data_IF_876662725791
#
_entry.id   IF_876662725791
#
_cell.length_a   1.000
_cell.length_b   1.000
_cell.length_c   1.000
_cell.angle_alpha   90.00
_cell.angle_beta   90.00
_cell.angle_gamma   90.00
#
_symmetry.space_group_name_H-M   'P 1'
#
loop_
_entity.id
_entity.type
_entity.pdbx_description
1 polymer ?
#
# COMPACT_ATOMS: atom_id res chain seq x y z
N UNK A 1 -44.22 -44.43 29.77
CA UNK A 1 -43.40 -43.94 28.48
C UNK A 1 -42.63 -43.20 28.81
N UNK A 2 -41.50 -42.80 28.84
CA UNK A 2 -40.11 -42.23 28.46
C UNK A 2 -39.69 -41.49 30.20
N UNK A 3 -39.02 -40.70 30.76
CA UNK A 3 -37.55 -41.34 30.86
C UNK A 3 -37.15 -40.80 32.28
N UNK A 4 -36.48 -41.38 33.24
CA UNK A 4 -36.02 -40.85 34.02
C UNK A 4 -34.54 -40.40 34.34
N UNK A 5 -34.05 -39.13 35.04
CA UNK A 5 -33.09 -38.75 35.19
C UNK A 5 -32.28 -39.52 35.92
N UNK A 6 -30.78 -39.86 35.35
CA UNK A 6 -29.63 -40.16 36.51
C UNK A 6 -28.43 -39.64 36.41
N UNK A 7 -27.89 -38.91 37.39
CA UNK A 7 -26.65 -38.46 37.38
C UNK A 7 -25.23 -39.02 37.44
N UNK A 8 -24.17 -38.32 36.61
CA UNK A 8 -23.29 -38.31 36.24
C UNK A 8 -22.23 -37.68 37.18
N UNK A 9 -21.26 -38.28 38.09
CA UNK A 9 -20.23 -38.16 38.98
C UNK A 9 -19.03 -37.33 38.04
N UNK A 10 -18.91 -36.36 38.37
CA UNK A 10 -17.31 -36.17 37.73
C UNK A 10 -16.01 -36.93 38.38
N UNK A 11 -15.59 -37.77 38.54
CA UNK A 11 -14.59 -38.72 38.82
C UNK A 11 -13.55 -38.05 38.86
N UNK A 12 -13.13 -37.13 39.68
CA UNK A 12 -11.45 -36.38 39.93
C UNK A 12 -10.61 -37.55 39.88
N UNK A 13 -9.82 -37.66 38.97
CA UNK A 13 -8.59 -38.71 39.41
C UNK A 13 -7.05 -37.71 39.24
N UNK A 14 -6.52 -37.78 40.65
CA UNK A 14 -5.24 -37.29 40.86
C UNK A 14 -4.46 -38.17 39.52
N UNK A 15 -2.86 -37.15 39.26
CA UNK A 15 -2.28 -38.01 38.45
C UNK A 15 -1.10 -38.98 39.01
N UNK A 16 -1.12 -39.84 37.98
CA UNK A 16 0.00 -40.93 37.60
C UNK A 16 1.63 -40.72 37.35
N UNK A 17 2.06 -40.33 38.36
CA UNK A 17 4.15 -40.10 38.58
C UNK A 17 4.57 -41.26 37.17
N UNK A 18 4.94 -40.69 36.06
CA UNK A 18 5.88 -41.19 35.38
C UNK A 18 7.40 -40.64 34.62
N UNK A 19 8.05 -40.54 35.24
CA UNK A 19 9.05 -40.03 35.06
C UNK A 19 9.45 -40.71 33.61
N UNK A 20 9.72 -39.69 32.52
CA UNK A 20 10.12 -39.67 31.30
C UNK A 20 11.02 -38.56 31.45
N UNK A 21 12.16 -38.80 30.52
CA UNK A 21 13.14 -37.71 30.46
C UNK A 21 12.91 -36.12 30.01
N UNK A 22 13.14 -35.49 30.51
CA UNK A 22 13.34 -34.15 29.40
C UNK A 22 14.87 -33.87 29.02
N UNK A 23 14.51 -34.21 27.64
CA UNK A 23 15.37 -33.30 26.80
C UNK A 23 14.98 -31.97 26.03
N UNK A 24 15.46 -30.91 26.20
CA UNK A 24 14.76 -29.87 25.46
C UNK A 24 14.13 -30.48 23.93
N UNK A 25 12.80 -29.90 24.39
CA UNK A 25 12.25 -29.80 22.93
C UNK A 25 12.01 -28.52 22.25
N UNK A 26 13.28 -28.32 21.21
CA UNK A 26 13.51 -27.29 20.09
C UNK A 26 11.94 -27.11 19.96
N UNK A 27 11.05 -26.27 20.04
CA UNK A 27 9.66 -25.72 19.20
C UNK A 27 10.94 -25.39 18.13
N UNK A 28 10.74 -26.29 17.12
CA UNK A 28 10.82 -26.22 15.89
C UNK A 28 9.95 -24.75 15.62
N UNK A 29 10.53 -23.76 15.14
CA UNK A 29 9.52 -22.18 14.69
C UNK A 29 9.16 -22.91 13.45
N UNK A 30 7.74 -23.41 13.54
CA UNK A 30 7.11 -23.67 12.04
C UNK A 30 7.71 -22.37 10.93
N UNK A 31 8.59 -22.23 10.37
CA UNK A 31 8.70 -20.83 9.25
C UNK A 31 7.18 -21.21 8.46
N UNK A 32 6.44 -20.04 8.88
CA UNK A 32 5.45 -19.80 8.06
C UNK A 32 5.89 -19.52 6.57
N UNK A 33 5.65 -20.46 5.58
CA UNK A 33 5.52 -20.03 4.32
C UNK A 33 5.04 -18.71 3.68
N UNK A 34 5.79 -17.93 3.60
CA UNK A 34 5.95 -16.61 2.53
C UNK A 34 4.75 -16.68 1.53
N UNK A 35 3.74 -15.81 1.52
CA UNK A 35 3.11 -15.72 0.05
C UNK A 35 2.69 -14.44 -0.63
N UNK A 36 2.38 -14.43 -1.64
CA UNK A 36 2.22 -13.13 -2.64
C UNK A 36 0.49 -12.49 -1.81
N UNK A 37 0.33 -11.68 -1.45
CA UNK A 37 -1.01 -10.94 -1.58
C UNK A 37 -1.40 -10.15 -2.75
N UNK A 38 -2.33 -10.20 -3.26
CA UNK A 38 -2.74 -8.93 -4.39
C UNK A 38 -4.11 -8.86 -3.64
N UNK A 39 -4.82 -7.41 -3.71
CA UNK A 39 -5.57 -6.71 -4.17
C UNK A 39 -6.52 -6.58 -4.98
N UNK A 40 -7.40 -6.77 -5.54
CA UNK A 40 -7.97 -6.85 -7.44
C UNK A 40 -8.78 -6.16 -7.01
N UNK A 41 -9.59 -5.42 -8.34
CA UNK A 41 -10.96 -5.27 -8.22
C UNK A 41 -12.13 -6.46 -9.00
N UNK A 42 -11.30 -7.33 -9.09
CA UNK A 42 -11.72 -8.54 -9.97
C UNK A 42 -13.42 -8.75 -9.54
N UNK A 43 -14.13 -7.78 -8.61
CA UNK A 43 -15.62 -7.83 -8.25
C UNK A 43 -16.77 -7.07 -8.83
N UNK A 44 -17.74 -7.41 -9.66
CA UNK A 44 -18.35 -6.23 -10.13
C UNK A 44 -19.07 -4.81 -8.67
N UNK A 45 -19.06 -5.53 -7.55
CA UNK A 45 -19.32 -4.49 -6.83
C UNK A 45 -18.34 -4.76 -5.19
N UNK A 46 -17.10 -4.70 -5.81
CA UNK A 46 -15.97 -4.84 -4.53
C UNK A 46 -14.66 -4.91 -4.88
N UNK A 47 -13.75 -5.19 -3.70
CA UNK A 47 -12.15 -5.87 -4.39
C UNK A 47 -12.29 -6.79 -3.55
N UNK A 48 -11.04 -7.83 -4.20
CA UNK A 48 -11.25 -8.93 -3.45
C UNK A 48 -9.43 -9.33 -3.18
N UNK A 49 -9.04 -10.03 -2.09
CA UNK A 49 -7.79 -10.46 -1.54
C UNK A 49 -7.48 -11.74 -1.56
N UNK A 50 -6.29 -11.91 -2.82
CA UNK A 50 -6.04 -13.07 -3.27
C UNK A 50 -4.64 -13.38 -2.88
N UNK A 51 -4.47 -14.80 -2.25
CA UNK A 51 -2.97 -15.57 -1.71
C UNK A 51 -2.73 -16.60 -3.01
N UNK A 52 -1.31 -16.04 -3.10
CA UNK A 52 -0.57 -16.99 -4.35
C UNK A 52 0.78 -17.35 -3.93
N UNK A 53 0.61 -18.51 -3.74
CA UNK A 53 1.99 -19.13 -4.11
C UNK A 53 2.88 -18.93 -5.73
N UNK A 54 3.76 -18.18 -5.19
CA UNK A 54 4.79 -18.22 -5.94
C UNK A 54 5.71 -19.59 -6.67
N UNK A 55 5.73 -19.96 -7.78
CA UNK A 55 6.06 -21.49 -8.35
C UNK A 55 7.75 -21.19 -8.58
N UNK A 56 8.38 -21.93 -8.41
CA UNK A 56 9.84 -21.81 -8.46
C UNK A 56 9.20 -22.93 -10.06
N UNK A 57 9.62 -22.68 -11.27
CA UNK A 57 9.81 -23.09 -12.14
C UNK A 57 10.87 -23.96 -12.77
N UNK A 58 11.13 -25.36 -12.50
CA UNK A 58 11.88 -25.98 -12.15
C UNK A 58 12.26 -26.28 -13.78
N UNK A 59 12.00 -25.75 -14.81
CA UNK A 59 12.16 -25.33 -16.11
C UNK A 59 11.52 -26.70 -17.15
N UNK A 60 10.49 -27.32 -16.72
CA UNK A 60 9.94 -28.42 -17.48
C UNK A 60 8.22 -28.37 -17.85
N UNK A 61 7.38 -27.05 -17.91
CA UNK A 61 6.32 -26.82 -18.40
C UNK A 61 5.96 -25.87 -18.50
N UNK A 62 5.70 -25.08 -19.53
CA UNK A 62 5.61 -23.50 -19.39
C UNK A 62 3.90 -23.72 -18.64
N UNK A 63 4.10 -22.51 -17.51
CA UNK A 63 3.46 -21.87 -16.69
C UNK A 63 1.67 -22.04 -17.60
N UNK A 64 0.57 -23.19 -17.48
CA UNK A 64 -0.20 -23.08 -17.77
C UNK A 64 -1.24 -21.85 -17.46
N UNK A 65 -2.13 -21.53 -18.15
CA UNK A 65 -2.59 -20.20 -18.02
C UNK A 65 -4.29 -20.75 -16.86
N UNK A 66 -4.11 -20.22 -15.70
CA UNK A 66 -4.87 -20.43 -14.68
C UNK A 66 -5.92 -19.87 -14.21
N UNK A 67 -7.37 -19.98 -13.45
CA UNK A 67 -7.86 -19.23 -12.93
C UNK A 67 -7.16 -18.69 -11.42
N UNK A 68 -7.66 -17.70 -11.08
CA UNK A 68 -7.45 -17.46 -9.49
C UNK A 68 -7.89 -18.62 -8.43
N UNK A 69 -7.42 -18.70 -7.77
CA UNK A 69 -7.68 -19.64 -6.50
C UNK A 69 -8.92 -18.46 -6.11
N UNK A 70 -9.68 -19.06 -4.85
CA UNK A 70 -10.61 -18.40 -4.41
C UNK A 70 -10.09 -17.26 -3.39
N UNK A 71 -10.26 -16.02 -3.61
CA UNK A 71 -9.61 -15.15 -2.56
C UNK A 71 -10.22 -15.45 -1.12
N UNK A 72 -8.89 -14.72 -0.21
CA UNK A 72 -8.95 -15.13 1.30
C UNK A 72 -10.33 -14.19 1.73
N UNK A 73 -10.61 -13.10 1.48
CA UNK A 73 -11.18 -11.90 1.38
C UNK A 73 -11.97 -11.12 0.34
N UNK A 74 -13.24 -11.10 0.64
CA UNK A 74 -14.06 -9.67 -0.32
C UNK A 74 -14.41 -8.58 0.22
N UNK A 75 -14.25 -7.21 -0.23
CA UNK A 75 -14.75 -5.95 0.13
C UNK A 75 -15.46 -5.54 -0.78
N UNK A 76 -17.09 -5.11 -0.31
CA UNK A 76 -17.77 -5.01 -1.31
C UNK A 76 -17.92 -3.13 -1.07
N UNK A 77 -18.84 -3.44 -2.10
CA UNK A 77 -18.72 -1.29 -2.46
C UNK A 77 -19.77 -0.74 -1.54
N UNK A 78 -21.11 -1.76 -1.20
CA UNK A 78 -21.81 -1.23 -0.41
C UNK A 78 -20.97 -0.73 0.84
N UNK A 79 -20.29 -1.12 1.06
CA UNK A 79 -19.55 -0.89 2.35
C UNK A 79 -18.11 0.48 1.93
N UNK A 80 -17.57 0.46 0.99
CA UNK A 80 -16.77 1.17 0.33
C UNK A 80 -17.35 2.37 -0.40
N UNK A 81 -17.90 2.59 -1.04
CA UNK A 81 -18.55 3.09 -2.56
C UNK A 81 -17.80 2.56 -3.46
N UNK A 82 -18.27 3.60 -4.61
CA UNK A 82 -18.06 3.66 -6.33
C UNK A 82 -16.16 3.31 -6.27
N UNK A 83 -15.84 4.33 -5.47
CA UNK A 83 -13.94 4.47 -5.85
C UNK A 83 -13.25 3.87 -4.59
N UNK A 84 -13.16 2.74 -3.85
CA UNK A 84 -12.73 2.54 -3.18
C UNK A 84 -10.97 2.47 -3.16
N UNK A 85 -10.12 3.22 -2.53
CA UNK A 85 -8.69 2.95 -1.89
C UNK A 85 -8.76 2.19 -0.83
N UNK A 86 -7.84 1.43 -1.38
CA UNK A 86 -6.87 0.16 -0.42
C UNK A 86 -5.35 0.25 -0.49
N UNK A 87 -5.11 -0.06 0.86
CA UNK A 87 -3.50 0.09 0.97
C UNK A 87 -3.15 -0.58 2.16
N UNK A 88 -1.76 -1.22 2.14
CA UNK A 88 -1.73 -2.64 3.02
C UNK A 88 -0.71 -1.76 4.03
N UNK A 89 -1.17 -1.70 5.59
CA UNK A 89 -0.15 -1.82 6.85
C UNK A 89 -0.09 -3.57 7.77
N UNK A 90 1.15 -3.68 7.34
CA UNK A 90 1.80 -4.65 7.76
C UNK A 90 0.61 -6.23 7.51
N UNK A 91 -0.11 -6.94 8.08
CA UNK A 91 -0.94 -7.67 7.68
C UNK A 91 -2.85 -7.17 7.34
N UNK A 92 -2.46 -5.68 7.74
CA UNK A 92 -4.38 -5.34 7.65
C UNK A 92 -4.17 -4.73 5.67
N UNK A 93 -5.30 -5.34 5.66
CA UNK A 93 -5.78 -4.73 4.34
C UNK A 93 -6.63 -3.19 4.62
N UNK A 94 -6.36 -2.50 4.48
CA UNK A 94 -7.10 -1.32 4.54
C UNK A 94 -8.06 -0.63 3.81
N UNK A 95 -9.20 -0.70 3.69
CA UNK A 95 -10.04 -0.25 2.66
C UNK A 95 -10.96 1.06 2.99
N UNK A 96 -10.49 2.29 2.15
CA UNK A 96 -11.35 3.49 2.70
C UNK A 96 -12.18 3.92 1.51
N UNK A 97 -13.48 4.37 1.51
CA UNK A 97 -14.48 4.59 1.00
C UNK A 97 -15.35 5.69 1.66
N UNK A 98 -16.16 6.46 0.14
CA UNK A 98 -16.83 7.77 0.69
C UNK A 98 -18.20 6.62 0.92
N UNK A 99 -18.29 5.36 1.27
CA UNK A 99 -19.30 5.04 1.90
C UNK A 99 -20.84 4.61 1.42
N UNK A 100 -22.09 4.88 1.27
CA UNK A 100 -23.22 4.14 0.57
C UNK A 100 -23.35 4.92 -0.79
N UNK A 101 -23.44 3.89 -1.67
CA UNK A 101 -23.16 4.69 -3.47
C UNK A 101 -24.59 5.63 -3.27
N UNK A 102 -25.40 5.55 -2.86
CA UNK A 102 -27.16 6.26 -2.78
C UNK A 102 -27.40 7.69 -2.16
N UNK A 103 -26.41 8.04 -1.47
CA UNK A 103 -26.43 9.90 -0.75
C UNK A 103 -26.12 10.26 -1.75
N UNK A 104 -27.21 11.16 -2.39
CA UNK A 104 -27.10 12.48 -3.06
C UNK A 104 -28.07 13.56 -2.35
N UNK A 105 -27.29 14.67 -1.74
CA UNK A 105 -25.51 14.82 -2.03
C UNK A 105 -25.21 13.73 -0.84
N UNK A 106 -23.41 13.16 -1.41
CA UNK A 106 -22.98 12.18 -0.99
C UNK A 106 -23.05 12.89 0.79
N UNK A 107 -23.33 12.34 1.75
CA UNK A 107 -23.46 12.84 3.16
C UNK A 107 -21.94 12.38 3.49
N UNK A 108 -20.66 13.12 3.70
CA UNK A 108 -19.78 13.15 3.72
C UNK A 108 -19.35 12.27 5.53
N UNK A 109 -20.39 11.93 6.21
CA UNK A 109 -20.65 11.18 7.42
C UNK A 109 -20.38 9.92 7.21
N UNK A 110 -21.03 9.44 6.12
CA UNK A 110 -20.82 8.41 5.33
C UNK A 110 -19.56 7.05 5.07
N UNK A 111 -18.59 8.04 5.37
CA UNK A 111 -16.95 7.20 4.33
C UNK A 111 -16.76 6.11 5.74
N UNK A 112 -16.52 5.06 5.55
CA UNK A 112 -15.75 3.99 6.49
C UNK A 112 -14.15 3.93 6.01
N UNK A 113 -13.68 3.63 7.07
CA UNK A 113 -12.46 2.80 7.19
C UNK A 113 -12.90 1.30 7.70
N UNK A 114 -11.97 0.35 6.48
CA UNK A 114 -12.11 -0.91 6.71
C UNK A 114 -10.40 -1.34 7.08
N UNK A 115 -10.53 -2.56 7.90
CA UNK A 115 -8.97 -2.73 8.27
C UNK A 115 -9.34 -4.58 8.44
N UNK A 116 -8.82 -5.34 7.22
CA UNK A 116 -8.50 -6.89 7.81
C UNK A 116 -7.57 -7.44 7.86
N UNK A 117 -7.52 -8.12 9.03
CA UNK A 117 -6.09 -8.79 9.40
C UNK A 117 -6.34 -9.98 8.94
N UNK A 118 -5.32 -10.19 7.53
CA UNK A 118 -5.15 -11.44 7.04
C UNK A 118 -4.56 -12.72 7.95
N UNK A 119 -3.98 -12.29 9.35
CA UNK A 119 -3.46 -13.50 10.45
C UNK A 119 -4.44 -13.55 11.28
N UNK A 120 -5.46 -12.82 11.66
CA UNK A 120 -6.72 -13.06 12.69
C UNK A 120 -7.82 -13.11 11.99
N UNK A 121 -8.15 -13.02 10.49
CA UNK A 121 -9.28 -12.73 10.18
C UNK A 121 -10.19 -11.56 10.64
N UNK A 122 -9.71 -10.99 11.63
CA UNK A 122 -10.29 -9.97 12.14
C UNK A 122 -10.70 -8.62 11.16
N UNK A 123 -12.05 -8.41 11.28
CA UNK A 123 -12.43 -7.02 10.96
C UNK A 123 -12.76 -5.61 11.39
N UNK A 124 -12.23 -5.03 11.56
CA UNK A 124 -12.40 -3.63 12.41
C UNK A 124 -13.11 -2.61 11.25
N UNK A 125 -13.82 -1.69 11.53
CA UNK A 125 -14.78 -0.81 10.74
C UNK A 125 -14.81 0.78 11.79
N UNK A 126 -14.19 1.51 11.36
CA UNK A 126 -14.06 3.05 11.45
C UNK A 126 -15.30 3.49 10.91
N UNK A 127 -15.83 4.04 11.58
CA UNK A 127 -17.17 5.46 10.76
C UNK A 127 -16.71 6.86 10.24
N UNK A 128 -15.58 7.09 11.27
CA UNK A 128 -15.18 8.49 10.88
C UNK A 128 -13.58 8.95 10.48
N UNK A 129 -14.37 9.50 8.91
CA UNK A 129 -13.26 10.18 8.31
C UNK A 129 -12.27 11.30 8.91
N UNK A 130 -11.39 11.78 8.51
CA UNK A 130 -10.91 12.59 8.85
C UNK A 130 -12.09 14.20 8.53
N UNK A 131 -11.81 14.84 8.99
CA UNK A 131 -12.34 16.11 8.84
C UNK A 131 -12.24 16.89 7.58
N UNK A 132 -11.14 16.80 6.89
CA UNK A 132 -10.98 17.35 5.24
C UNK A 132 -11.77 16.64 4.05
N UNK A 133 -12.12 15.34 4.45
CA UNK A 133 -12.06 14.43 4.04
C UNK A 133 -13.59 14.85 3.24
N UNK A 134 -14.66 15.88 3.30
CA UNK A 134 -16.22 16.10 3.56
C UNK A 134 -16.43 16.39 2.58
N UNK A 135 -16.08 16.75 1.42
CA UNK A 135 -16.37 17.59 0.11
C UNK A 135 -15.72 17.31 -1.08
N UNK A 136 -15.67 16.09 -1.67
CA UNK A 136 -15.35 15.25 -2.86
C UNK A 136 -13.62 15.15 -3.01
N UNK A 137 -13.27 13.82 -3.54
CA UNK A 137 -12.55 12.91 -3.18
C UNK A 137 -11.36 13.01 -4.59
N UNK A 138 -10.08 12.83 -4.33
CA UNK A 138 -9.29 12.09 -4.80
C UNK A 138 -7.85 11.49 -3.96
N UNK A 139 -7.86 10.45 -4.11
CA UNK A 139 -6.87 9.80 -2.84
C UNK A 139 -5.32 9.21 -4.20
N UNK A 140 -4.49 10.04 -3.77
CA UNK A 140 -3.48 9.70 -4.21
C UNK A 140 -2.44 8.73 -4.42
N UNK A 141 -2.57 8.98 -2.88
CA UNK A 141 -1.16 8.14 -2.48
C UNK A 141 -1.81 7.65 -0.88
N UNK A 142 -1.65 6.07 -0.67
CA UNK A 142 -1.48 5.47 0.54
C UNK A 142 -0.48 4.57 0.28
N UNK A 143 0.43 4.90 1.67
CA UNK A 143 1.34 4.48 2.26
C UNK A 143 2.02 4.14 3.67
N UNK A 144 1.97 2.67 3.72
CA UNK A 144 2.49 2.37 5.00
C UNK A 144 4.03 2.97 5.83
N UNK A 145 4.17 3.45 6.93
CA UNK A 145 5.50 3.72 7.23
C UNK A 145 5.65 3.47 8.86
N UNK A 146 6.68 2.36 8.11
CA UNK A 146 7.09 1.50 9.78
C UNK A 146 5.52 0.27 9.85
N UNK A 147 5.37 -0.05 10.87
CA UNK A 147 4.49 -1.26 11.20
C UNK A 147 3.04 -0.69 11.79
N UNK A 148 2.97 0.11 11.79
CA UNK A 148 1.71 1.61 12.47
C UNK A 148 1.26 2.56 12.01
N UNK A 149 1.54 2.80 11.44
CA UNK A 149 1.19 4.21 10.25
C UNK A 149 1.00 3.65 9.20
N UNK A 150 -0.09 4.43 8.36
CA UNK A 150 -0.45 4.73 7.40
C UNK A 150 -0.77 6.03 6.97
N UNK A 151 -0.10 6.80 5.67
CA UNK A 151 -0.19 8.18 5.77
C UNK A 151 -1.27 8.06 4.20
N UNK A 152 -1.73 9.07 4.21
CA UNK A 152 -2.86 9.00 2.90
C UNK A 152 -2.55 10.47 2.57
N UNK A 153 -2.29 10.98 1.57
CA UNK A 153 -2.40 12.12 0.44
C UNK A 153 -3.34 12.61 -0.11
N UNK A 154 -4.44 13.38 -0.24
CA UNK A 154 -5.41 13.44 -1.19
C UNK A 154 -5.04 15.02 -1.33
N UNK A 155 -6.04 15.32 -2.72
CA UNK A 155 -6.19 16.57 -3.59
C UNK A 155 -7.16 17.41 -2.67
N UNK A 156 -7.06 18.32 -2.59
CA UNK A 156 -7.78 19.68 -2.44
C UNK A 156 -8.94 19.82 -3.44
N UNK A 157 -10.40 20.10 -2.40
CA UNK A 157 -11.54 20.72 -3.04
C UNK A 157 -11.73 21.99 -3.72
N UNK A 158 -9.95 22.57 -4.15
CA UNK A 158 -10.63 23.94 -5.22
C UNK A 158 -10.28 23.67 -6.10
N UNK A 159 -11.14 24.45 -6.97
CA UNK A 159 -11.42 24.64 -8.46
C UNK A 159 -10.32 25.08 -8.91
N UNK A 160 -9.54 24.90 -9.77
CA UNK A 160 -8.18 25.06 -10.55
C UNK A 160 -8.35 26.38 -10.76
N UNK A 161 -8.15 27.54 -10.40
CA UNK A 161 -7.61 28.76 -10.65
C UNK A 161 -6.71 29.14 -10.99
N UNK A 162 -6.01 29.06 -12.42
CA UNK A 162 -4.66 30.11 -12.85
C UNK A 162 -3.99 30.93 -11.84
N UNK A 163 -3.26 30.65 -11.23
CA UNK A 163 -2.77 32.16 -10.37
C UNK A 163 -3.09 32.50 -8.63
N UNK A 164 -3.52 31.46 -8.17
CA UNK A 164 -4.45 31.16 -7.28
C UNK A 164 -3.50 30.67 -6.05
N UNK A 165 -3.27 30.76 -5.00
CA UNK A 165 -2.30 29.99 -3.91
C UNK A 165 -2.50 28.49 -4.02
N UNK A 166 -1.56 28.11 -3.25
CA UNK A 166 -1.51 26.37 -4.23
C UNK A 166 -2.55 25.54 -3.35
N UNK A 167 -3.16 25.19 -4.28
CA UNK A 167 -4.79 24.24 -3.79
C UNK A 167 -4.12 23.28 -2.57
N UNK A 168 -5.05 23.38 -1.52
CA UNK A 168 -4.42 22.54 -0.04
C UNK A 168 -5.02 21.02 -0.48
N UNK A 169 -4.37 20.36 -0.53
CA UNK A 169 -3.68 18.45 -0.46
C UNK A 169 -3.93 18.02 0.89
N UNK A 170 -4.39 17.51 1.60
CA UNK A 170 -4.12 17.01 2.68
C UNK A 170 -3.50 15.72 3.03
N UNK A 171 -2.74 15.97 3.74
CA UNK A 171 -2.05 14.58 4.55
C UNK A 171 -2.75 14.24 5.41
N UNK A 172 -3.39 12.55 6.37
CA UNK A 172 -3.94 12.23 6.92
C UNK A 172 -2.96 10.95 7.06
N UNK A 173 -2.89 10.89 8.92
CA UNK A 173 -2.10 10.03 8.87
C UNK A 173 -3.08 8.40 9.72
N UNK A 174 -3.51 7.60 9.26
CA UNK A 174 -4.08 6.28 10.28
C UNK A 174 -3.09 5.62 11.05
N UNK A 175 -3.68 4.90 12.25
CA UNK A 175 -2.07 4.97 13.08
C UNK A 175 -3.15 3.16 13.79
N UNK A 176 -2.02 2.59 13.22
CA UNK A 176 -2.07 1.34 14.34
C UNK A 176 -1.76 0.93 15.58
N UNK A 177 -3.10 1.04 16.94
CA UNK A 177 -2.67 1.26 18.04
C UNK A 177 -2.18 -0.48 18.77
N UNK A 178 -1.25 -0.81 18.83
CA UNK A 178 -0.60 -2.11 19.14
C UNK A 178 -1.33 -1.64 20.67
N UNK A 179 -2.07 -3.13 20.83
CA UNK A 179 -2.44 -3.29 22.63
C UNK A 179 -1.56 -3.98 22.93
N UNK A 180 -0.50 -3.87 23.45
CA UNK A 180 0.59 -4.27 23.84
C UNK A 180 -0.17 -4.65 25.73
N UNK A 181 -0.27 -5.82 26.17
CA UNK A 181 -0.36 -5.64 27.59
C UNK A 181 0.89 -5.79 28.16
N UNK A 182 1.19 -4.36 28.48
CA UNK A 182 2.04 -4.05 29.51
C UNK A 182 2.02 -2.75 30.21
N UNK A 183 1.82 -2.74 31.53
CA UNK A 183 1.20 -1.84 31.89
C UNK A 183 2.08 -0.47 32.39
N UNK A 184 2.14 0.29 31.26
CA UNK A 184 2.98 1.65 31.68
C UNK A 184 2.26 2.85 31.32
N UNK A 185 1.79 3.14 32.99
CA UNK A 185 0.86 4.62 32.79
C UNK A 185 1.74 5.57 32.82
N UNK A 186 1.33 6.19 31.70
CA UNK A 186 2.05 7.65 30.94
C UNK A 186 0.79 8.25 31.32
N UNK A 187 0.67 9.39 32.28
CA UNK A 187 -0.45 10.49 32.55
C UNK A 187 -0.14 11.66 31.21
N UNK A 188 -0.75 12.59 31.66
CA UNK A 188 -0.75 13.81 30.78
C UNK A 188 -0.60 14.35 29.55
N UNK A 189 -2.27 14.40 29.33
CA UNK A 189 -2.57 16.24 28.49
C UNK A 189 -3.45 15.99 28.70
N UNK A 190 -4.32 16.60 29.66
CA UNK A 190 -5.80 17.18 29.59
C UNK A 190 -5.82 18.30 28.40
N UNK A 191 -6.75 18.11 27.59
CA UNK A 191 -7.18 19.12 26.97
C UNK A 191 -8.19 18.59 25.67
N UNK A 192 -9.59 18.44 25.77
CA UNK A 192 -10.58 19.23 25.32
C UNK A 192 -11.65 18.98 24.97
N UNK A 193 -12.52 19.44 25.46
CA UNK A 193 -14.06 19.88 25.11
C UNK A 193 -15.07 19.20 25.73
N UNK A 194 -16.09 19.84 26.77
CA UNK A 194 -17.38 19.03 27.19
C UNK A 194 -18.20 18.93 25.75
N UNK A 195 -19.16 17.74 26.04
CA UNK A 195 -20.18 17.58 25.71
C UNK A 195 -20.68 15.95 26.10
N UNK A 196 -21.73 15.75 27.12
CA UNK A 196 -22.35 14.50 27.42
C UNK A 196 -21.31 13.51 28.54
N UNK A 197 -21.74 14.21 29.51
CA UNK A 197 -21.09 12.60 30.54
C UNK A 197 -21.40 11.19 30.39
N UNK A 198 -20.74 10.73 29.85
CA UNK A 198 -20.12 9.01 30.52
C UNK A 198 -18.63 8.67 30.20
N UNK A 199 -17.98 9.06 31.38
CA UNK A 199 -16.14 9.45 31.18
C UNK A 199 -15.83 7.55 31.43
N UNK A 200 -16.97 6.54 32.12
CA UNK A 200 -15.84 5.72 32.48
C UNK A 200 -16.21 4.43 30.93
N UNK A 201 -17.01 4.54 29.66
CA UNK A 201 -16.80 4.18 28.58
C UNK A 201 -15.96 4.41 27.42
N UNK A 202 -15.54 5.27 27.28
CA UNK A 202 -14.74 6.06 26.38
C UNK A 202 -13.07 6.17 26.55
N UNK A 203 -12.54 5.85 27.58
CA UNK A 203 -11.48 5.67 28.37
C UNK A 203 -11.09 4.10 28.15
N UNK A 204 -12.18 2.85 27.96
CA UNK A 204 -12.49 1.87 28.21
C UNK A 204 -12.52 1.33 26.77
N UNK A 205 -13.59 2.19 25.68
CA UNK A 205 -13.46 2.23 24.34
C UNK A 205 -12.26 2.79 23.49
N UNK A 206 -11.33 3.80 23.89
CA UNK A 206 -10.58 4.30 23.34
C UNK A 206 -9.23 3.32 23.64
N UNK A 207 -9.47 2.62 24.90
CA UNK A 207 -8.07 1.45 24.68
C UNK A 207 -8.58 0.19 24.59
N UNK A 208 -9.91 -0.09 23.59
CA UNK A 208 -10.28 -1.10 22.50
C UNK A 208 -10.31 -0.78 20.91
N UNK A 209 -9.69 0.76 20.67
CA UNK A 209 -9.30 0.63 19.70
C UNK A 209 -8.17 0.47 18.66
N UNK A 210 -7.97 -0.56 18.26
CA UNK A 210 -6.84 -0.86 17.36
C UNK A 210 -6.37 0.27 16.61
N UNK A 211 -7.05 1.00 16.00
CA UNK A 211 -7.16 2.17 15.09
C UNK A 211 -7.70 3.45 15.24
N UNK A 212 -6.71 4.52 15.25
CA UNK A 212 -7.47 5.88 15.13
C UNK A 212 -6.50 6.94 14.05
N UNK A 213 -7.43 7.46 13.57
CA UNK A 213 -7.13 8.69 12.74
C UNK A 213 -6.63 10.00 13.55
N UNK A 214 -5.52 10.30 12.95
CA UNK A 214 -4.07 11.46 13.67
C UNK A 214 -4.97 12.90 12.88
N UNK A 215 -4.59 14.38 13.24
CA UNK A 215 -5.13 15.00 12.26
C UNK A 215 -3.91 15.61 12.11
N UNK A 216 -3.08 15.05 10.87
CA UNK A 216 -1.53 15.56 10.77
C UNK A 216 -2.12 16.90 9.94
N UNK A 217 -1.58 18.14 10.68
CA UNK A 217 -2.19 19.80 10.48
C UNK A 217 -1.50 19.97 9.35
N UNK A 218 -0.55 19.56 8.86
CA UNK A 218 0.51 19.81 7.35
C UNK A 218 -0.37 19.48 6.10
N UNK A 219 -0.87 20.71 5.42
CA UNK A 219 -1.35 20.86 4.11
C UNK A 219 0.10 20.19 3.09
N UNK A 220 -0.33 19.21 2.46
CA UNK A 220 0.70 19.43 1.25
C UNK A 220 1.19 20.78 0.28
N UNK A 221 2.26 20.79 0.27
CA UNK A 221 3.20 22.30 -0.02
C UNK A 221 2.91 21.82 -1.95
N UNK A 222 2.43 20.87 -1.94
CA UNK A 222 2.23 20.92 -3.56
C UNK A 222 1.13 20.63 -3.96
N UNK A 223 0.74 19.85 -5.19
CA UNK A 223 -0.79 19.24 -5.92
C UNK A 223 -0.84 17.53 -5.67
N UNK A 224 -1.47 16.84 -5.08
CA UNK A 224 -1.37 16.04 -4.74
C UNK A 224 -1.39 15.08 -6.47
N UNK A 225 -2.43 15.34 -7.14
CA UNK A 225 -2.36 14.78 -8.82
C UNK A 225 -1.04 14.74 -9.45
N UNK A 226 -0.40 15.57 -9.01
CA UNK A 226 1.17 15.34 -10.28
C UNK A 226 2.58 14.09 -8.81
N UNK A 227 1.61 13.68 -8.10
CA UNK A 227 2.64 12.27 -7.58
C UNK A 227 2.66 11.35 -8.93
N UNK A 228 4.10 11.46 -8.82
CA UNK A 228 4.38 9.71 -9.79
C UNK A 228 5.34 8.64 -8.78
N UNK A 229 6.43 8.92 -8.39
CA UNK A 229 6.98 8.23 -7.26
C UNK A 229 6.77 8.33 -5.79
N UNK A 230 7.08 7.35 -5.21
CA UNK A 230 7.38 7.55 -3.82
C UNK A 230 8.14 6.28 -3.53
N UNK A 231 8.81 6.50 -2.03
CA UNK A 231 10.16 5.45 -1.79
C UNK A 231 9.86 6.09 0.00
N UNK A 232 9.84 5.07 0.13
CA UNK A 232 10.33 4.58 2.02
C UNK A 232 11.81 4.89 2.40
N UNK A 233 12.09 6.07 3.14
CA UNK A 233 13.80 6.21 3.20
C UNK A 233 14.05 5.02 4.14
N UNK A 234 14.89 4.55 3.65
CA UNK A 234 16.26 3.22 4.33
C UNK A 234 16.00 3.30 5.87
N UNK A 235 15.75 4.31 6.69
CA UNK A 235 15.64 4.29 7.98
C UNK A 235 14.03 4.26 8.58
N UNK A 236 13.20 3.81 7.72
CA UNK A 236 11.65 3.33 7.96
C UNK A 236 10.91 4.49 9.06
N UNK A 237 11.53 5.91 8.92
CA UNK A 237 11.01 7.15 9.70
C UNK A 237 10.62 8.32 8.51
N UNK A 238 10.98 8.28 7.38
CA UNK A 238 10.54 8.88 6.40
C UNK A 238 10.23 8.20 5.10
N UNK A 239 9.41 9.45 4.48
CA UNK A 239 8.86 8.74 2.91
C UNK A 239 9.28 10.28 1.78
N UNK A 240 9.38 10.17 0.94
CA UNK A 240 9.84 10.73 -0.47
C UNK A 240 8.67 10.52 -1.40
N UNK A 241 8.35 11.85 -1.86
CA UNK A 241 7.26 11.86 -2.91
C UNK A 241 7.81 12.64 -4.14
N UNK A 242 7.52 11.79 -5.65
CA UNK A 242 8.15 13.00 -6.24
C UNK A 242 6.89 13.50 -7.22
N UNK A 243 7.05 14.87 -8.06
CA UNK A 243 5.78 14.92 -8.71
C UNK A 243 6.02 15.92 -10.08
N UNK A 244 5.26 15.86 -11.27
CA UNK A 244 5.33 16.30 -12.05
C UNK A 244 3.88 17.07 -12.47
N UNK A 245 4.80 18.29 -12.93
CA UNK A 245 3.70 19.12 -13.63
C UNK A 245 2.93 18.74 -14.96
N UNK A 246 2.00 18.89 -15.12
CA UNK A 246 1.33 18.19 -16.49
C UNK A 246 0.76 19.67 -17.33
N UNK A 247 0.30 20.52 -16.33
CA UNK A 247 -0.87 21.58 -16.20
C UNK A 247 0.02 23.05 -16.93
N UNK A 248 1.44 23.17 -16.99
CA UNK A 248 2.28 23.74 -17.48
C UNK A 248 3.07 23.81 -18.61
N UNK A 249 3.32 24.72 -19.28
CA UNK A 249 4.40 24.83 -20.10
C UNK A 249 5.88 24.65 -20.29
N UNK A 250 6.22 24.15 -19.22
CA UNK A 250 7.05 24.34 -18.29
C UNK A 250 7.50 25.24 -17.35
N UNK A 251 6.51 26.61 -17.39
CA UNK A 251 7.21 27.66 -16.95
C UNK A 251 7.12 28.33 -15.51
N UNK A 252 6.77 27.41 -14.86
CA UNK A 252 6.97 27.41 -13.38
C UNK A 252 7.51 26.36 -12.51
N UNK A 253 8.60 26.40 -12.25
CA UNK A 253 9.54 25.67 -12.09
C UNK A 253 9.41 24.92 -10.49
N UNK A 254 8.41 25.49 -9.76
CA UNK A 254 8.08 25.31 -8.33
C UNK A 254 7.13 24.22 -8.34
N UNK A 255 6.97 23.88 -9.27
CA UNK A 255 5.76 22.82 -9.10
C UNK A 255 5.83 21.67 -9.64
N UNK A 256 7.02 21.34 -9.77
CA UNK A 256 7.93 20.28 -9.96
C UNK A 256 8.98 19.53 -9.41
N UNK A 257 9.05 18.33 -8.66
CA UNK A 257 9.91 18.16 -7.80
C UNK A 257 9.98 16.78 -6.72
N UNK A 258 11.20 16.56 -5.97
CA UNK A 258 11.04 15.78 -4.76
C UNK A 258 10.96 16.59 -3.53
N UNK A 259 9.96 15.81 -2.61
CA UNK A 259 9.90 16.25 -1.02
C UNK A 259 9.69 14.86 -0.37
N UNK A 260 10.25 15.08 0.84
CA UNK A 260 10.34 14.17 1.47
C UNK A 260 8.92 14.50 3.49
N UNK A 261 8.94 13.45 3.96
CA UNK A 261 8.50 13.69 4.96
C UNK A 261 8.82 12.68 5.93
N UNK A 262 9.06 13.83 7.06
CA UNK A 262 9.67 12.87 8.35
C UNK A 262 8.70 12.78 9.50
N UNK A 263 8.59 11.23 9.86
CA UNK A 263 7.65 11.09 10.47
C UNK A 263 7.85 10.53 11.98
N UNK A 264 9.30 11.14 12.52
CA UNK A 264 9.99 10.96 13.80
C UNK A 264 8.92 11.24 14.79
N UNK A 265 9.19 11.31 16.34
CA UNK A 265 8.57 12.08 17.73
C UNK A 265 8.37 13.19 18.02
N UNK A 266 6.99 13.92 18.49
CA UNK A 266 6.48 15.09 18.82
C UNK A 266 7.50 16.01 18.91
N UNK A 267 8.83 15.94 19.08
CA UNK A 267 9.95 16.68 19.61
C UNK A 267 10.87 17.38 18.27
N UNK A 268 10.96 16.12 16.99
CA UNK A 268 11.27 16.10 15.79
C UNK A 268 10.80 15.95 14.46
N UNK A 269 9.61 17.22 14.05
CA UNK A 269 8.73 17.61 13.82
C UNK A 269 8.35 17.03 12.61
N UNK A 270 7.52 16.24 11.96
CA UNK A 270 6.53 16.15 11.26
C UNK A 270 6.45 17.22 10.26
N UNK A 271 7.39 17.33 9.57
CA UNK A 271 7.24 18.58 8.19
C UNK A 271 7.66 18.24 7.05
N UNK A 272 6.86 19.22 5.73
CA UNK A 272 7.23 18.59 4.22
C UNK A 272 9.14 19.00 3.89
N UNK A 273 10.02 18.92 3.34
CA UNK A 273 11.32 19.31 3.06
C UNK A 273 10.86 18.88 1.80
N UNK A 274 11.42 20.26 1.19
CA UNK A 274 11.53 20.18 -1.01
C UNK A 274 13.12 19.94 -0.82
N UNK A 275 13.18 18.66 -1.70
CA UNK A 275 14.65 18.67 -2.17
C UNK A 275 15.27 19.07 -3.32
N UNK A 276 14.54 19.61 -4.67
CA UNK A 276 15.00 20.24 -5.65
C UNK A 276 14.08 20.27 -6.50
N UNK A 277 14.06 21.13 -7.51
CA UNK A 277 13.29 21.17 -8.86
C UNK A 277 13.68 19.32 -9.96
N UNK A 278 14.39 18.55 -9.04
CA UNK A 278 14.45 16.80 -10.08
C UNK A 278 13.10 16.24 -9.41
N UNK A 279 13.17 15.58 -10.21
CA UNK A 279 12.48 13.95 -9.93
C UNK A 279 12.77 13.35 -9.89
N UNK A 280 12.55 12.02 -9.08
CA UNK A 280 13.03 10.68 -9.04
C UNK A 280 12.27 9.82 -10.34
N UNK A 281 13.71 8.74 -10.85
CA UNK A 281 13.58 8.14 -12.21
C UNK A 281 12.57 7.07 -12.29
N UNK A 282 11.20 6.74 -11.14
CA UNK A 282 10.35 6.07 -10.89
C UNK A 282 8.82 6.34 -10.97
N UNK A 283 8.18 5.01 -11.90
CA UNK A 283 6.76 5.05 -11.67
C UNK A 283 6.42 4.39 -10.64
N UNK A 284 5.54 5.10 -9.64
CA UNK A 284 4.74 4.34 -9.08
C UNK A 284 6.08 4.39 -7.18
N UNK A 285 5.82 3.01 -6.84
CA UNK A 285 6.79 2.68 -5.31
C UNK A 285 8.12 2.45 -6.26
N UNK A 286 8.90 2.86 -5.14
CA UNK A 286 10.35 2.35 -5.37
C UNK A 286 10.85 1.56 -3.43
N UNK A 287 11.51 0.43 -3.81
CA UNK A 287 12.15 -0.35 -2.90
C UNK A 287 13.54 0.09 -2.77
N UNK A 288 13.54 -0.13 -1.83
CA UNK A 288 15.15 -0.04 -0.95
C UNK A 288 15.52 -1.00 -1.30
N UNK A 289 16.67 -1.70 -1.60
CA UNK A 289 17.72 -2.96 -1.54
C UNK A 289 18.93 -2.55 -1.49
N UNK A 290 19.27 -3.39 0.15
CA UNK A 290 20.42 -3.04 0.86
C UNK A 290 21.61 -3.68 0.04
N UNK A 291 21.70 -4.89 -0.93
CA UNK A 291 23.13 -5.12 -1.78
C UNK A 291 23.32 -4.12 -2.79
N UNK A 292 22.16 -3.34 -3.12
CA UNK A 292 22.58 -2.29 -3.88
C UNK A 292 22.65 -0.89 -3.46
N UNK A 293 22.47 -0.72 -2.39
CA UNK A 293 22.46 0.70 -1.40
C UNK A 293 21.84 1.76 -1.81
N UNK A 294 20.69 1.36 -2.87
CA UNK A 294 19.87 1.90 -3.68
C UNK A 294 17.95 1.68 -3.45
N UNK A 295 17.29 2.36 -4.23
CA UNK A 295 16.02 2.30 -4.59
C UNK A 295 16.17 1.81 -5.64
N UNK A 296 14.99 0.81 -6.04
CA UNK A 296 15.00 -0.09 -7.40
C UNK A 296 13.32 0.40 -7.73
N UNK A 297 12.98 0.86 -8.49
CA UNK A 297 11.95 0.55 -9.15
C UNK A 297 11.73 0.54 -10.55
N UNK A 298 10.33 1.24 -10.88
CA UNK A 298 10.00 0.62 -12.38
C UNK A 298 10.61 2.13 -12.99
N UNK A 299 10.97 1.97 -14.34
CA UNK A 299 11.51 3.28 -14.70
C UNK A 299 10.53 3.98 -15.27
N UNK A 300 10.43 5.67 -14.89
CA UNK A 300 9.56 6.65 -15.93
C UNK A 300 10.03 6.62 -16.99
N UNK A 301 9.28 6.79 -18.15
CA UNK A 301 9.49 7.59 -19.11
C UNK A 301 8.71 8.49 -19.73
N UNK A 302 9.03 9.81 -19.39
CA UNK A 302 7.81 11.00 -19.83
C UNK A 302 8.17 10.95 -21.19
N UNK A 303 6.97 11.18 -22.12
CA UNK A 303 7.11 11.58 -23.47
C UNK A 303 6.04 12.92 -23.51
N UNK A 304 6.46 14.10 -24.45
CA UNK A 304 5.98 14.80 -24.42
C UNK A 304 4.65 15.13 -25.16
N UNK A 305 3.45 14.72 -24.35
CA UNK A 305 2.15 14.85 -24.77
C UNK A 305 0.97 13.84 -24.48
N UNK A 306 1.33 12.90 -24.03
CA UNK A 306 0.83 11.85 -23.62
C UNK A 306 1.26 10.70 -22.21
N UNK A 307 0.46 11.17 -21.14
CA UNK A 307 0.52 9.42 -20.15
C UNK A 307 1.90 9.41 -19.18
N UNK A 308 1.24 8.91 -18.31
CA UNK A 308 2.43 7.99 -17.68
C UNK A 308 2.60 6.57 -18.28
N UNK A 309 4.10 6.23 -18.85
CA UNK A 309 4.13 5.49 -19.38
C UNK A 309 5.56 4.63 -19.06
N UNK A 310 5.06 3.26 -18.14
CA UNK A 310 6.51 2.32 -18.01
C UNK A 310 6.58 1.96 -19.21
N UNK A 311 8.27 2.05 -19.75
CA UNK A 311 9.27 1.40 -20.55
C UNK A 311 9.60 0.39 -20.48
N UNK A 312 9.24 -0.63 -18.95
CA UNK A 312 9.54 -1.90 -18.99
C UNK A 312 10.90 -2.27 -18.45
N UNK A 313 11.75 -0.56 -18.23
CA UNK A 313 13.62 -0.99 -17.37
C UNK A 313 12.82 -0.31 -15.98
N UNK A 314 13.79 -1.30 -15.62
CA UNK A 314 14.25 -1.15 -14.02
C UNK A 314 15.34 0.21 -14.00
N UNK A 315 15.19 1.11 -12.91
CA UNK A 315 16.43 2.11 -12.60
C UNK A 315 16.77 1.57 -10.93
N UNK A 316 18.08 1.75 -10.73
CA UNK A 316 18.23 2.50 -9.07
C UNK A 316 18.44 3.95 -8.93
N UNK A 317 18.46 4.54 -8.20
CA UNK A 317 18.53 5.76 -7.69
C UNK A 317 18.88 5.54 -6.00
N UNK A 318 20.63 6.52 -5.89
CA UNK A 318 20.52 7.14 -4.60
C UNK A 318 19.75 7.10 -3.95
N UNK A 319 19.81 7.48 -2.49
CA UNK A 319 18.55 7.62 -1.74
C UNK A 319 19.26 8.84 -0.97
N UNK A 320 18.34 10.19 -1.48
CA UNK A 320 19.06 11.46 -0.51
C UNK A 320 18.93 12.04 0.58
N UNK A 321 20.20 12.62 0.92
CA UNK A 321 19.99 12.22 2.50
C UNK A 321 18.57 13.44 3.01
N UNK A 322 18.45 13.04 4.16
CA UNK A 322 16.94 14.01 4.82
C UNK A 322 17.38 15.37 5.05
N UNK A 323 16.65 16.58 4.58
CA UNK A 323 17.00 17.62 4.56
C UNK A 323 16.79 18.50 6.05
N UNK A 324 17.91 19.09 6.55
CA UNK A 324 18.21 19.85 8.00
C UNK A 324 17.65 20.91 8.18
N UNK A 325 16.53 21.28 7.54
CA UNK A 325 15.68 22.39 7.56
C UNK A 325 16.21 23.79 6.55
N UNK A 326 17.18 23.61 6.51
CA UNK A 326 17.86 24.71 5.82
C UNK A 326 17.99 25.96 4.36
N UNK A 327 16.35 24.69 4.36
CA UNK A 327 15.80 24.85 2.60
C UNK A 327 16.70 25.12 1.15
N UNK A 328 17.84 24.27 1.39
CA UNK A 328 19.06 24.73 0.34
C UNK A 328 18.81 23.34 -0.82
N UNK A 329 18.08 23.30 -2.16
CA UNK A 329 17.55 22.98 -3.09
C UNK A 329 19.15 21.40 -3.38
N UNK A 330 19.10 20.75 -3.19
CA UNK A 330 19.88 19.46 -2.97
C UNK A 330 20.20 19.29 -4.78
N UNK A 331 21.67 18.61 -5.43
CA UNK A 331 21.49 17.99 -6.31
C UNK A 331 20.66 16.54 -6.60
N UNK A 332 20.58 16.52 -8.06
CA UNK A 332 19.51 15.18 -8.02
C UNK A 332 20.27 14.07 -8.09
N UNK A 333 19.98 13.13 -7.14
CA UNK A 333 20.61 11.93 -7.00
C UNK A 333 20.93 11.13 -7.87
N UNK A 334 22.41 10.55 -8.43
CA UNK A 334 22.18 9.74 -9.30
C UNK A 334 21.99 8.29 -9.44
N UNK A 335 21.34 8.45 -10.89
CA UNK A 335 20.92 6.88 -11.06
C UNK A 335 21.08 6.05 -12.13
N UNK A 336 20.77 5.08 -12.29
CA UNK A 336 21.04 4.02 -13.22
C UNK A 336 19.93 3.32 -13.83
N UNK A 337 20.06 3.41 -15.24
CA UNK A 337 18.77 2.54 -15.90
C UNK A 337 19.94 0.78 -16.44
N UNK A 338 18.82 -0.34 -16.26
CA UNK A 338 18.79 -1.34 -16.59
C UNK A 338 18.97 -1.70 -17.59
N UNK A 339 20.38 -2.60 -18.19
CA UNK A 339 20.91 -2.97 -19.20
C UNK A 339 19.68 -3.41 -20.33
N UNK A 340 18.86 -4.00 -19.72
CA UNK A 340 17.30 -4.74 -20.45
C UNK A 340 16.44 -4.16 -20.01
N UNK A 341 15.67 -4.73 -21.14
CA UNK A 341 14.52 -4.49 -19.83
C UNK A 341 13.50 -5.70 -18.94
N UNK A 342 13.20 -5.71 -18.41
CA UNK A 342 12.39 -6.31 -17.36
C UNK A 342 11.14 -7.25 -17.98
N UNK A 343 10.63 -6.47 -18.71
CA UNK A 343 9.09 -6.12 -19.83
C UNK A 343 9.12 -5.76 -20.86
N UNK A 344 8.42 -6.56 -21.77
CA UNK A 344 7.96 -5.49 -22.92
C UNK A 344 6.78 -5.19 -22.75
N UNK A 345 6.57 -3.49 -22.80
CA UNK A 345 5.12 -2.90 -22.77
C UNK A 345 4.88 -2.90 -24.23
N UNK A 346 3.85 -3.60 -24.71
CA UNK A 346 2.80 -3.37 -25.29
C UNK A 346 1.94 -2.17 -25.12
N UNK A 347 2.14 -1.12 -25.64
CA UNK A 347 1.42 0.53 -25.11
C UNK A 347 -0.31 0.01 -25.29
N UNK A 348 -0.78 -0.96 -26.24
CA UNK A 348 -1.97 -1.34 -26.37
C UNK A 348 -2.67 -2.36 -24.91
N UNK A 349 -1.97 -2.96 -24.65
CA UNK A 349 -1.84 -3.91 -23.45
C UNK A 349 -1.87 -4.05 -22.11
N UNK A 350 -1.00 -3.26 -21.95
CA UNK A 350 -0.19 -3.11 -20.62
C UNK A 350 -1.20 -2.11 -19.40
N UNK A 351 -1.96 -2.34 -18.46
CA UNK A 351 -2.49 -1.80 -17.70
C UNK A 351 -2.05 -1.27 -16.27
N UNK A 352 -1.04 -2.26 -15.97
CA UNK A 352 -0.66 -1.85 -14.54
C UNK A 352 0.43 -2.34 -14.54
N UNK A 353 1.40 -2.67 -13.77
CA UNK A 353 2.26 -3.53 -12.92
C UNK A 353 3.68 -2.60 -11.47
N UNK A 354 3.52 -3.82 -10.76
CA UNK A 354 4.04 -2.96 -9.64
C UNK A 354 5.56 -4.34 -9.61
N UNK A 355 6.22 -4.12 -8.86
CA UNK A 355 7.51 -4.40 -7.95
C UNK A 355 7.22 -4.92 -6.52
N UNK A 356 7.75 -5.91 -6.17
CA UNK A 356 6.92 -6.66 -4.87
C UNK A 356 8.69 -6.94 -4.41
N UNK A 357 9.28 -6.59 -3.47
CA UNK A 357 9.95 -6.91 -2.49
C UNK A 357 10.42 -8.92 -1.79
N UNK A 358 10.71 -9.44 -2.47
CA UNK A 358 10.14 -11.05 -1.70
C UNK A 358 11.29 -11.48 -1.25
N UNK A 359 11.00 -12.87 -0.08
CA UNK A 359 12.33 -13.64 -0.22
C UNK A 359 13.47 -13.77 -1.02
N UNK A 360 15.06 -13.27 -0.91
CA UNK A 360 16.18 -13.11 -1.70
C UNK A 360 15.78 -12.46 -3.30
N UNK A 361 14.85 -11.70 -3.58
CA UNK A 361 14.60 -10.83 -4.41
C UNK A 361 13.47 -10.29 -5.08
N UNK A 362 12.93 -10.13 -6.35
CA UNK A 362 11.57 -9.38 -5.92
C UNK A 362 10.48 -10.17 -7.03
N UNK A 363 9.75 -9.75 -6.81
CA UNK A 363 8.83 -9.91 -8.10
C UNK A 363 7.79 -9.05 -8.83
N UNK A 364 7.47 -9.00 -9.95
CA UNK A 364 7.28 -8.19 -10.92
C UNK A 364 5.92 -8.84 -10.92
N UNK A 365 4.47 -7.96 -10.96
CA UNK A 365 2.85 -8.34 -11.21
C UNK A 365 2.91 -7.24 -12.16
N UNK A 366 2.27 -8.06 -12.82
CA UNK A 366 1.68 -7.06 -14.88
C UNK A 366 0.29 -7.97 -14.70
N UNK A 367 -0.45 -6.58 -15.17
CA UNK A 367 -1.75 -6.64 -15.30
C UNK A 367 -1.95 -6.54 -16.86
N UNK A 368 -2.14 -7.07 -18.06
CA UNK A 368 -2.41 -6.83 -19.39
C UNK A 368 -3.66 -7.21 -19.57
N UNK A 369 -4.21 -6.64 -20.73
CA UNK A 369 -5.26 -6.79 -21.79
C UNK A 369 -4.75 -8.97 -22.10
N UNK A 370 -5.85 -8.91 -22.32
CA UNK A 370 -5.48 -10.51 -23.58
C UNK A 370 -5.40 -10.28 -24.64
N UNK A 371 -4.70 -11.37 -25.19
CA UNK A 371 -4.32 -10.69 -26.57
C UNK A 371 -5.62 -10.40 -27.62
N UNK A 372 -5.74 -9.44 -28.20
CA UNK A 372 -6.83 -9.44 -28.97
C UNK A 372 -7.91 -8.78 -28.68
N UNK A 373 -7.61 -7.92 -27.15
CA UNK A 373 -8.42 -7.18 -26.19
C UNK A 373 -8.13 -5.92 -25.91
N UNK A 374 -8.67 -4.78 -26.56
CA UNK A 374 -8.72 -3.63 -26.46
C UNK A 374 -8.42 -2.80 -25.10
N UNK A 375 -7.60 -2.14 -24.51
CA UNK A 375 -7.98 -1.50 -23.09
C UNK A 375 -8.98 -1.01 -22.98
N UNK A 376 -10.13 -0.17 -23.49
CA UNK A 376 -11.50 0.12 -23.30
C UNK A 376 -12.39 -0.68 -23.28
N UNK A 377 -12.43 -2.25 -23.42
CA UNK A 377 -12.60 -2.87 -24.03
C UNK A 377 -12.73 -4.37 -22.33
N UNK A 378 -11.49 -3.48 -21.88
CA UNK A 378 -11.02 -4.94 -20.82
C UNK A 378 -11.89 -4.75 -19.42
N UNK A 379 -13.00 -4.15 -19.26
CA UNK A 379 -13.64 -3.97 -18.21
C UNK A 379 -14.91 -5.13 -18.42
N UNK A 380 -15.44 -5.63 -16.92
CA UNK A 380 -16.65 -6.62 -17.28
C UNK A 380 -16.13 -7.94 -16.30
N UNK A 381 -16.85 -8.62 -16.61
CA UNK A 381 -16.79 -10.35 -16.14
C UNK A 381 -16.02 -11.27 -17.43
N UNK A 382 -15.14 -11.94 -16.55
CA UNK A 382 -14.20 -12.97 -17.68
C UNK A 382 -13.07 -12.84 -17.93
N UNK A 383 -12.30 -13.43 -18.70
CA UNK A 383 -10.85 -13.71 -18.83
C UNK A 383 -10.41 -12.36 -20.13
N UNK A 384 -10.42 -11.21 -19.66
CA UNK A 384 -10.40 -10.29 -20.66
C UNK A 384 -8.84 -9.40 -20.70
N UNK A 385 -8.57 -9.78 -19.23
CA UNK A 385 -7.43 -9.42 -18.48
C UNK A 385 -6.67 -10.69 -17.47
N UNK A 386 -5.11 -10.29 -17.97
CA UNK A 386 -4.17 -11.51 -18.05
C UNK A 386 -3.37 -10.75 -16.64
N UNK A 387 -3.37 -11.70 -15.07
CA UNK A 387 -2.36 -10.90 -14.69
C UNK A 387 -1.06 -12.11 -14.68
N UNK A 388 0.23 -11.29 -14.37
CA UNK A 388 1.79 -12.30 -14.70
C UNK A 388 2.24 -12.11 -13.94
N UNK A 389 3.00 -12.97 -13.24
CA UNK A 389 4.07 -12.78 -12.43
C UNK A 389 5.45 -13.55 -13.06
N UNK A 390 6.52 -12.46 -12.69
CA UNK A 390 7.73 -12.48 -12.57
C UNK A 390 9.07 -12.45 -11.97
N UNK A 391 9.03 -13.77 -11.40
CA UNK A 391 10.21 -13.04 -10.53
C UNK A 391 11.74 -13.04 -10.69
N UNK A 392 12.60 -12.20 -10.38
CA UNK A 392 14.26 -11.68 -10.51
C UNK A 392 15.00 -11.38 -9.56
N UNK A 393 16.48 -11.12 -9.79
CA UNK A 393 17.17 -10.32 -8.53
C UNK A 393 17.65 -9.24 -9.63
N UNK A 394 17.84 -8.35 -8.73
CA UNK A 394 18.79 -7.12 -9.27
C UNK A 394 19.96 -7.12 -8.84
N UNK A 395 21.17 -6.84 -9.74
CA UNK A 395 22.38 -6.20 -8.84
C UNK A 395 23.13 -5.85 -10.24
N UNK A 396 24.54 -5.31 -9.88
CA UNK A 396 25.64 -4.55 -10.43
C UNK A 396 26.18 -5.43 -10.88
N UNK A 397 26.60 -5.24 -12.11
CA UNK A 397 27.27 -6.19 -12.96
C UNK A 397 29.07 -5.59 -12.74
N UNK A 398 30.35 -5.87 -12.68
CA UNK A 398 31.37 -5.39 -13.09
C UNK A 398 31.93 -4.38 -13.24
N UNK A 399 31.50 -4.02 -14.63
CA UNK A 399 31.75 -2.43 -15.07
C UNK A 399 30.19 -1.63 -14.26
N UNK A 400 29.57 -1.88 -13.53
CA UNK A 400 28.59 -1.28 -12.72
C UNK A 400 27.41 -0.95 -13.29
N UNK A 401 27.29 -1.31 -14.13
CA UNK A 401 25.96 -1.73 -14.87
C UNK A 401 24.67 -2.18 -14.01
N UNK A 402 23.39 -1.66 -14.46
CA UNK A 402 22.59 -2.45 -13.63
C UNK A 402 22.18 -3.30 -14.42
N UNK A 403 21.96 -4.78 -14.28
CA UNK A 403 21.50 -6.47 -14.58
C UNK A 403 20.19 -6.85 -13.80
N UNK A 404 19.49 -7.60 -14.86
CA UNK A 404 18.48 -8.27 -13.94
C UNK A 404 18.85 -9.82 -13.85
N UNK A 405 18.97 -10.70 -13.57
CA UNK A 405 19.39 -11.65 -12.94
C UNK A 405 18.18 -12.78 -12.69
N UNK A 406 18.27 -14.21 -12.62
CA UNK A 406 17.52 -15.16 -12.26
C UNK A 406 16.12 -14.77 -12.48
N UNK A 407 15.54 -13.98 -14.15
CA UNK A 407 14.32 -13.88 -14.16
C UNK A 407 13.86 -15.12 -14.36
N UNK A 408 12.39 -15.39 -13.79
CA UNK A 408 11.58 -16.84 -14.32
C UNK A 408 10.34 -16.10 -13.94
N UNK A 409 9.60 -17.15 -14.84
CA UNK A 409 8.35 -16.69 -15.17
C UNK A 409 7.05 -17.75 -13.41
N UNK A 410 6.46 -16.79 -12.78
CA UNK A 410 6.02 -17.35 -11.24
C UNK A 410 4.33 -17.70 -11.03
N UNK A 411 4.04 -17.38 -12.22
CA UNK A 411 2.26 -17.15 -12.20
C UNK A 411 2.04 -16.25 -13.54
N UNK A 412 0.54 -16.96 -13.78
CA UNK A 412 -0.38 -16.61 -15.34
C UNK A 412 -1.45 -17.07 -14.69
N UNK A 413 -2.33 -15.77 -14.32
CA UNK A 413 -3.60 -15.88 -14.49
C UNK A 413 -4.89 -15.29 -15.14
N UNK A 414 -6.08 -15.72 -15.65
CA UNK A 414 -6.91 -14.24 -15.97
C UNK A 414 -7.58 -14.18 -14.57
N UNK A 415 -8.37 -13.18 -14.93
CA UNK A 415 -9.01 -12.06 -14.03
C UNK A 415 -9.87 -11.15 -14.99
N UNK A 416 -10.76 -10.92 -14.19
CA UNK A 416 -11.67 -9.90 -14.50
C UNK A 416 -11.21 -8.52 -13.55
N UNK A 417 -11.61 -7.32 -14.81
CA UNK A 417 -11.80 -5.98 -13.95
C UNK A 417 -12.74 -4.79 -13.96
N UNK A 418 -13.04 -4.30 -13.09
CA UNK A 418 -14.30 -3.85 -12.73
C UNK A 418 -14.77 -1.97 -13.31
N UNK A 419 -12.72 -1.90 -12.67
CA UNK A 419 -12.82 -0.36 -12.33
C UNK A 419 -11.54 -0.05 -13.39
N UNK A 420 -11.58 1.28 -14.57
CA UNK A 420 -10.67 1.27 -14.91
C UNK A 420 -9.19 1.70 -14.20
N UNK A 421 -9.54 2.58 -13.04
CA UNK A 421 -8.47 3.48 -12.69
C UNK A 421 -8.27 2.74 -11.31
N UNK A 422 -8.83 1.75 -10.82
CA UNK A 422 -8.16 0.44 -9.65
C UNK A 422 -6.51 0.44 -9.73
N UNK A 423 -5.71 0.86 -8.34
CA UNK A 423 -4.66 1.15 -8.33
C UNK A 423 -4.58 -0.30 -7.29
N UNK A 424 -4.32 -1.47 -8.02
CA UNK A 424 -3.85 -2.87 -7.43
C UNK A 424 -2.73 -3.14 -6.28
N UNK A 425 -3.66 -3.72 -5.40
CA UNK A 425 -1.96 -3.83 -4.17
C UNK A 425 -1.15 -5.23 -4.44
N UNK A 426 -0.19 -4.87 -3.95
CA UNK A 426 0.56 -6.45 -4.12
C UNK A 426 1.50 -6.36 -2.94
N UNK A 427 1.35 -7.39 -2.21
CA UNK A 427 2.58 -7.64 -0.49
C UNK A 427 3.45 -9.27 -0.54
N UNK A 428 4.26 -8.99 0.39
CA UNK A 428 4.58 -10.53 0.43
C UNK A 428 4.58 -10.12 2.30
N UNK A 429 4.00 -11.87 2.52
CA UNK A 429 3.37 -11.83 3.83
C UNK A 429 3.92 -13.33 4.45
#
# INVERSE_FOLDING_TARGET
>A
MWAAARRWVVNRLAPASSTMLSGPLMKMKKDSKKHLYLVLDDLNRGCSVHKLDIQEDDGGGGLGRQLLEDPVTRLHFPTLGNDPHVGVLGSHVVGIGSGSPTAWPPDPRDGVTVAFDLKTAALTVLRDLPTGRRRHYDVHLMLAVGNRRMYMIESGTGEYKHGSEPCAGAMHCLEHIAGDGDGGGGDDDQGRWDWWDFPCLEQELSSLMRWRWNEVHDRTPFHADGIMAHALHPGGRAFFVSLHDWWTDGRDDDRRGTFSYDTGSKERRGRWARHGGWELPFAGQAHYDAHLAAWLGLHLHLYSGHGFHMDGYLCTCDVPPLQDGSGASTPAPAWKLSNEQLFHVDPERHIDAKIVPIDGGFCLVEILTREGVHRDDCLGDGDKCVLRLTTFRAKYAPDGELTIAARRPAGHYYISRYIDMFQMQAFWM
#
